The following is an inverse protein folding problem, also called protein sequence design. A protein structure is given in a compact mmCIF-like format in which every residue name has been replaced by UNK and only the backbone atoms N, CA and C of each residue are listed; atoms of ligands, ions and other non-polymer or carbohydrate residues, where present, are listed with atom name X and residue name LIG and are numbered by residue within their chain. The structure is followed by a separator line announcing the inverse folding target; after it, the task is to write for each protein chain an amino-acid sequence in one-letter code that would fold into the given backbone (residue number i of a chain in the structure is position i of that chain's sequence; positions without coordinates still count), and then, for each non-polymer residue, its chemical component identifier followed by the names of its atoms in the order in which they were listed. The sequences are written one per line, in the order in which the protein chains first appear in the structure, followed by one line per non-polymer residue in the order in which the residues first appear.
data_IF_394422115377
#
_entry.id   IF_394422115377
#
_cell.length_a   1.000
_cell.length_b   1.000
_cell.length_c   1.000
_cell.angle_alpha   90.00
_cell.angle_beta   90.00
_cell.angle_gamma   90.00
#
_symmetry.space_group_name_H-M   'P 1'
#
loop_
_entity.id
_entity.type
_entity.pdbx_description
1 polymer ?
#
# COMPACT_ATOMS: atom_id res chain seq x y z
N UNK A 1 3.17 -7.97 -27.16
CA UNK A 1 2.79 -7.25 -27.66
C UNK A 1 3.37 -6.06 -26.58
N UNK A 2 4.64 -5.53 -27.21
CA UNK A 2 5.70 -4.47 -26.70
C UNK A 2 4.66 -3.39 -26.26
N UNK A 3 4.82 -3.03 -25.07
CA UNK A 3 4.27 -1.27 -24.91
C UNK A 3 5.44 -0.82 -25.21
N UNK A 4 4.94 0.86 -25.79
CA UNK A 4 5.57 1.81 -26.08
C UNK A 4 6.46 2.29 -25.07
N UNK A 5 7.75 2.30 -25.51
CA UNK A 5 8.91 2.49 -24.82
C UNK A 5 8.89 3.71 -25.12
N UNK A 6 8.91 4.89 -23.91
CA UNK A 6 9.15 6.17 -23.85
C UNK A 6 10.43 6.59 -22.91
N UNK A 7 11.02 7.36 -23.84
CA UNK A 7 12.89 7.83 -23.39
C UNK A 7 12.45 8.69 -23.16
N UNK A 8 13.28 8.95 -21.53
CA UNK A 8 12.83 10.32 -20.86
C UNK A 8 14.52 10.49 -20.48
N UNK A 9 14.54 12.37 -20.57
CA UNK A 9 16.11 12.66 -19.69
C UNK A 9 15.57 12.27 -18.20
N UNK A 10 16.96 11.60 -17.74
CA UNK A 10 17.52 11.21 -16.02
C UNK A 10 16.94 12.87 -15.21
N UNK A 11 17.11 13.63 -15.67
CA UNK A 11 16.52 15.18 -15.42
C UNK A 11 15.53 15.31 -14.91
N UNK A 12 14.40 15.01 -15.65
CA UNK A 12 12.82 15.08 -15.75
C UNK A 12 12.26 14.10 -15.13
N UNK A 13 13.09 12.91 -14.57
CA UNK A 13 12.27 11.75 -13.94
C UNK A 13 11.96 12.60 -11.90
N UNK A 14 10.81 12.22 -11.45
CA UNK A 14 10.93 12.87 -10.57
C UNK A 14 11.79 12.12 -9.43
N UNK A 15 12.35 12.82 -8.37
CA UNK A 15 13.65 12.35 -6.90
C UNK A 15 12.81 10.77 -6.79
N UNK A 16 11.83 10.16 -6.55
CA UNK A 16 10.95 9.56 -5.67
C UNK A 16 11.25 8.72 -6.85
N UNK A 17 11.46 8.43 -8.02
CA UNK A 17 11.37 7.80 -8.51
C UNK A 17 12.24 7.22 -9.29
N UNK A 18 13.47 7.91 -8.76
CA UNK A 18 14.83 7.68 -8.91
C UNK A 18 15.57 6.92 -7.69
N UNK A 19 15.04 7.60 -6.50
CA UNK A 19 14.92 6.98 -4.92
C UNK A 19 13.91 6.31 -4.38
N UNK A 20 13.89 5.45 -3.76
CA UNK A 20 12.33 4.73 -3.33
C UNK A 20 11.97 5.74 -2.16
N UNK A 21 10.70 5.98 -2.15
CA UNK A 21 10.37 6.96 -0.55
C UNK A 21 10.94 6.18 0.51
N UNK A 22 11.45 7.09 1.66
CA UNK A 22 11.81 6.49 2.94
C UNK A 22 10.61 5.57 3.44
N UNK A 23 9.80 5.75 3.30
CA UNK A 23 8.20 5.15 3.70
C UNK A 23 8.39 3.26 3.00
N UNK A 24 8.71 3.38 1.59
CA UNK A 24 9.28 2.21 1.01
C UNK A 24 10.14 1.23 1.84
N UNK A 25 10.96 2.29 1.71
CA UNK A 25 12.52 1.70 2.13
C UNK A 25 12.37 1.17 3.79
N UNK A 26 11.95 1.25 4.07
CA UNK A 26 11.07 0.67 6.05
C UNK A 26 10.10 0.05 6.24
N UNK A 27 9.08 -0.13 4.76
CA UNK A 27 8.05 -0.87 4.90
C UNK A 27 8.74 -2.44 4.71
N UNK A 28 8.86 -3.31 5.99
CA UNK A 28 9.26 -4.70 5.85
C UNK A 28 8.97 -5.67 4.96
N UNK A 29 9.92 -5.75 4.25
CA UNK A 29 9.96 -7.03 2.75
C UNK A 29 10.36 -7.80 3.83
N UNK A 30 10.02 -9.08 3.75
CA UNK A 30 10.52 -9.96 4.36
C UNK A 30 12.16 -10.55 4.07
N UNK A 31 13.60 -11.10 4.60
CA UNK A 31 14.54 -10.99 3.90
C UNK A 31 14.32 -12.78 2.98
N UNK A 32 15.00 -12.51 1.99
CA UNK A 32 15.07 -13.44 0.96
C UNK A 32 15.32 -14.58 1.40
N UNK A 33 14.15 -16.09 1.38
CA UNK A 33 14.38 -17.06 2.57
C UNK A 33 14.42 -16.89 3.61
N UNK A 34 13.57 -16.43 4.42
CA UNK A 34 13.30 -16.45 6.42
C UNK A 34 13.11 -17.67 6.63
N UNK A 35 14.37 -18.12 7.47
CA UNK A 35 13.74 -19.09 8.11
C UNK A 35 12.46 -19.83 9.43
N UNK A 36 11.40 -19.46 8.14
CA UNK A 36 9.85 -19.51 9.12
C UNK A 36 9.85 -20.92 9.36
N UNK A 37 9.50 -20.78 10.32
CA UNK A 37 8.70 -22.62 10.95
C UNK A 37 7.53 -22.44 9.70
N UNK A 38 7.52 -24.47 9.47
CA UNK A 38 6.95 -24.34 8.35
C UNK A 38 5.32 -23.80 8.60
N UNK A 39 4.49 -24.10 9.75
CA UNK A 39 3.10 -23.51 10.62
C UNK A 39 3.12 -22.05 9.93
N UNK A 40 4.16 -21.23 9.91
CA UNK A 40 4.38 -19.83 9.75
C UNK A 40 4.47 -19.41 7.91
N UNK A 41 4.98 -20.33 7.43
CA UNK A 41 4.56 -20.44 5.69
C UNK A 41 3.50 -20.17 5.31
N UNK A 42 2.22 -20.90 5.92
CA UNK A 42 1.28 -20.40 5.53
C UNK A 42 0.51 -19.45 5.90
N UNK A 43 0.65 -18.32 6.94
CA UNK A 43 0.96 -17.32 7.19
C UNK A 43 1.35 -15.90 6.51
N UNK A 44 2.54 -16.59 5.79
CA UNK A 44 3.03 -15.09 4.47
C UNK A 44 1.82 -15.37 3.21
N UNK A 45 1.31 -15.89 2.93
CA UNK A 45 -0.09 -15.97 1.91
C UNK A 45 -0.61 -15.15 2.23
N UNK A 46 -0.95 -14.86 3.91
CA UNK A 46 -2.49 -14.27 4.62
C UNK A 46 -1.73 -12.57 4.34
N UNK A 47 -0.34 -12.41 4.88
CA UNK A 47 -0.09 -11.10 5.51
C UNK A 47 -0.13 -9.90 4.01
N UNK A 48 0.45 -9.93 3.32
CA UNK A 48 0.22 -9.53 1.93
C UNK A 48 0.58 -9.91 0.76
N UNK A 49 0.24 -9.34 -0.60
CA UNK A 49 -0.05 -9.71 -1.73
C UNK A 49 1.75 -9.62 -2.27
N UNK A 50 2.61 -8.43 -1.92
CA UNK A 50 3.65 -8.48 -2.14
C UNK A 50 4.60 -9.67 -1.72
N UNK A 51 4.19 -10.51 -1.16
CA UNK A 51 4.90 -11.59 -0.80
C UNK A 51 4.26 -12.71 -1.37
N UNK A 52 3.42 -12.91 -1.53
CA UNK A 52 2.84 -14.13 -2.43
C UNK A 52 3.64 -14.57 -4.06
N UNK A 53 4.20 -15.44 -4.01
CA UNK A 53 4.41 -16.02 -5.01
C UNK A 53 3.40 -16.63 -5.73
N UNK A 54 2.64 -15.64 -6.75
CA UNK A 54 1.90 -16.38 -7.57
C UNK A 54 2.30 -17.27 -8.73
N UNK A 55 1.95 -18.76 -9.28
CA UNK A 55 1.85 -18.79 -10.49
C UNK A 55 2.28 -18.03 -11.62
N UNK A 56 2.84 -17.96 -12.35
CA UNK A 56 2.45 -16.94 -13.42
C UNK A 56 1.44 -17.70 -14.71
N UNK A 57 0.55 -18.28 -14.28
CA UNK A 57 -0.69 -18.31 -15.12
C UNK A 57 -1.99 -17.87 -15.45
N UNK A 58 -1.72 -16.34 -15.16
CA UNK A 58 -2.85 -15.93 -15.43
C UNK A 58 -2.23 -14.25 -16.54
N UNK A 59 -2.55 -14.31 -17.50
CA UNK A 59 -3.50 -13.42 -18.74
C UNK A 59 -4.33 -12.66 -17.77
N UNK A 60 -4.27 -12.49 -16.64
CA UNK A 60 -5.23 -11.62 -16.32
C UNK A 60 -5.29 -10.00 -16.37
N UNK A 61 -6.13 -9.50 -17.05
CA UNK A 61 -6.64 -8.21 -17.88
C UNK A 61 -6.63 -7.04 -16.61
N UNK A 62 -7.12 -7.80 -15.58
CA UNK A 62 -7.70 -7.13 -14.36
C UNK A 62 -7.35 -7.49 -12.99
N UNK A 63 -7.04 -7.16 -11.92
CA UNK A 63 -6.54 -7.14 -10.50
C UNK A 63 -6.81 -6.19 -10.12
N UNK A 64 -7.44 -7.13 -8.97
CA UNK A 64 -8.10 -6.17 -7.14
C UNK A 64 -7.21 -5.79 -6.39
N UNK A 65 -6.57 -4.93 -5.64
CA UNK A 65 -5.91 -5.29 -4.73
C UNK A 65 -5.70 -4.09 -3.92
N UNK A 66 -5.70 -4.76 -2.10
CA UNK A 66 -5.83 -4.14 -1.11
C UNK A 66 -4.85 -2.78 -0.81
N UNK A 67 -5.30 -2.01 -0.77
CA UNK A 67 -3.91 -1.28 -0.67
C UNK A 67 -3.37 -0.35 0.86
N UNK A 68 -1.80 -1.44 1.14
CA UNK A 68 -1.34 -1.28 2.22
C UNK A 68 -0.64 0.66 2.64
N UNK A 69 -0.63 0.52 3.84
CA UNK A 69 -0.34 2.18 4.70
C UNK A 69 0.99 2.42 4.05
N UNK A 70 2.24 1.43 3.60
CA UNK A 70 3.35 2.17 3.13
C UNK A 70 2.83 2.91 1.70
N UNK A 71 2.39 2.10 1.06
CA UNK A 71 1.66 2.52 -0.39
C UNK A 71 1.20 3.82 -0.91
N UNK A 72 0.12 3.62 0.72
CA UNK A 72 -0.87 4.60 0.39
C UNK A 72 0.09 5.79 1.12
N UNK A 73 0.44 6.18 1.96
CA UNK A 73 1.86 7.37 2.22
C UNK A 73 2.55 7.73 1.33
N UNK A 74 2.98 6.56 0.38
CA UNK A 74 3.92 6.67 -0.61
C UNK A 74 3.50 7.35 -1.77
N UNK A 75 1.87 7.36 -1.94
CA UNK A 75 1.37 7.48 -3.12
C UNK A 75 1.77 6.45 -4.49
N UNK A 76 2.28 5.33 -4.36
CA UNK A 76 2.40 4.08 -4.73
C UNK A 76 1.78 2.94 -4.89
N UNK A 77 2.03 2.16 -5.41
CA UNK A 77 1.41 0.95 -5.61
C UNK A 77 2.33 -0.12 -5.72
N UNK A 78 2.76 -1.59 -5.06
CA UNK A 78 2.89 -2.55 -5.06
C UNK A 78 3.50 -3.16 -6.64
N UNK A 79 4.37 -3.46 -7.32
CA UNK A 79 4.49 -4.35 -8.51
C UNK A 79 4.58 -5.64 -8.05
N UNK A 80 3.87 -6.55 -8.25
CA UNK A 80 3.45 -7.87 -7.76
C UNK A 80 3.73 -8.93 -8.74
N UNK A 81 3.68 -10.15 -9.23
CA UNK A 81 3.61 -10.91 -10.13
C UNK A 81 2.60 -11.13 -10.75
N UNK A 82 1.38 -10.65 -9.80
CA UNK A 82 -0.12 -10.84 -10.22
C UNK A 82 -0.88 -9.60 -11.10
N UNK A 83 -0.07 -8.56 -10.98
CA UNK A 83 -0.24 -7.37 -11.68
C UNK A 83 0.96 -6.88 -12.73
N UNK A 84 2.07 -7.61 -12.72
CA UNK A 84 3.28 -7.02 -13.46
C UNK A 84 2.91 -6.85 -14.87
N UNK A 85 2.06 -7.47 -15.32
CA UNK A 85 1.38 -7.94 -16.79
C UNK A 85 0.69 -6.67 -17.26
N UNK A 86 -0.18 -5.93 -16.35
CA UNK A 86 -0.59 -4.79 -16.47
C UNK A 86 -0.15 -3.52 -17.15
N UNK A 87 1.54 -3.70 -16.91
CA UNK A 87 1.71 -2.45 -16.87
C UNK A 87 2.75 -2.38 -18.01
N UNK A 88 3.26 -1.62 -18.51
CA UNK A 88 4.27 -1.67 -19.74
C UNK A 88 5.81 -1.63 -19.19
N UNK A 89 6.36 -2.24 -20.00
CA UNK A 89 7.43 -2.91 -19.74
C UNK A 89 8.68 -2.83 -20.64
N UNK A 90 10.12 -2.47 -20.18
CA UNK A 90 10.88 -2.27 -20.87
C UNK A 90 12.17 -3.17 -20.58
N UNK A 91 12.56 -3.56 -21.24
CA UNK A 91 13.91 -4.50 -20.50
C UNK A 91 14.89 -3.85 -20.40
N UNK A 92 15.22 -2.70 -21.12
CA UNK A 92 16.48 -2.24 -20.98
C UNK A 92 16.59 -0.86 -19.94
N UNK A 93 15.56 -0.54 -19.29
CA UNK A 93 15.25 0.76 -18.44
C UNK A 93 14.57 0.17 -16.90
N UNK A 94 15.10 0.52 -15.86
CA UNK A 94 14.88 0.11 -14.71
C UNK A 94 13.44 0.77 -14.46
N UNK A 95 13.39 2.10 -15.10
CA UNK A 95 11.85 2.91 -15.11
C UNK A 95 11.28 2.92 -15.99
N UNK A 96 10.02 2.90 -16.46
CA UNK A 96 9.25 3.48 -17.29
C UNK A 96 7.97 4.20 -17.07
N UNK A 97 7.93 5.13 -17.78
CA UNK A 97 6.74 6.27 -17.70
C UNK A 97 5.47 5.65 -18.59
N UNK A 98 4.15 5.96 -17.84
CA UNK A 98 2.97 5.35 -18.43
C UNK A 98 1.74 6.53 -17.80
N UNK A 99 0.24 5.91 -18.55
CA UNK A 99 -0.39 6.85 -18.49
C UNK A 99 -1.53 6.04 -17.23
N UNK A 100 -1.92 6.27 -16.44
CA UNK A 100 -2.85 5.74 -15.98
C UNK A 100 -4.06 6.81 -16.47
N UNK A 101 -5.14 6.37 -16.36
CA UNK A 101 -6.37 6.16 -17.13
C UNK A 101 -7.98 5.82 -15.83
N UNK A 102 -8.47 6.98 -15.51
CA UNK A 102 -9.14 6.62 -14.30
C UNK A 102 -10.12 6.59 -14.87
N UNK A 103 -10.83 5.45 -14.04
CA UNK A 103 -12.20 5.18 -14.96
C UNK A 103 -13.30 5.17 -13.52
N UNK A 104 -14.22 5.93 -13.75
CA UNK A 104 -15.14 6.24 -14.91
C UNK A 104 -14.74 7.71 -15.86
N UNK A 105 -13.95 8.27 -15.29
CA UNK A 105 -13.98 9.54 -15.18
C UNK A 105 -12.91 10.11 -16.38
N UNK A 106 -12.16 8.88 -16.83
CA UNK A 106 -11.67 8.88 -18.00
C UNK A 106 -10.09 10.19 -18.39
N UNK A 107 -10.32 10.99 -16.94
CA UNK A 107 -8.79 11.66 -16.52
C UNK A 107 -7.55 10.73 -16.58
N UNK A 108 -6.62 11.34 -17.10
CA UNK A 108 -5.52 10.73 -17.22
C UNK A 108 -4.23 11.65 -16.45
N UNK A 109 -3.33 10.98 -16.03
CA UNK A 109 -2.43 11.21 -15.08
C UNK A 109 -0.97 10.32 -15.31
N UNK A 110 -0.10 11.50 -15.49
CA UNK A 110 1.25 10.19 -15.33
C UNK A 110 1.63 9.13 -14.18
N UNK A 111 1.98 8.14 -14.55
CA UNK A 111 2.49 6.93 -13.76
C UNK A 111 4.13 6.48 -14.16
N UNK A 112 4.69 5.89 -13.20
CA UNK A 112 6.08 5.11 -13.04
C UNK A 112 6.14 4.08 -12.42
N UNK A 113 7.06 3.36 -13.34
CA UNK A 113 6.91 1.57 -12.82
C UNK A 113 8.18 1.61 -12.55
N UNK A 114 8.59 1.29 -11.61
CA UNK A 114 10.17 1.53 -10.94
C UNK A 114 10.12 -0.14 -10.56
N UNK A 115 11.06 -0.53 -11.30
CA UNK A 115 11.19 -2.28 -11.47
C UNK A 115 12.14 -2.49 -10.26
N UNK A 116 13.02 -1.84 -10.07
CA UNK A 116 14.59 -2.71 -9.04
C UNK A 116 14.03 -2.56 -7.84
N UNK A 117 12.70 -1.58 -7.22
CA UNK A 117 12.47 -1.17 -6.13
C UNK A 117 10.54 -2.01 -6.13
N UNK A 118 10.01 -2.34 -7.04
CA UNK A 118 9.02 -3.77 -7.23
C UNK A 118 7.67 -2.48 -6.84
N UNK A 119 7.89 -1.13 -6.92
CA UNK A 119 6.61 0.02 -6.92
C UNK A 119 6.49 0.71 -7.84
N UNK A 120 5.23 0.98 -7.97
CA UNK A 120 4.55 2.29 -9.36
C UNK A 120 3.94 3.17 -8.83
N UNK A 121 4.72 4.63 -9.00
CA UNK A 121 5.00 5.65 -8.41
C UNK A 121 3.61 6.72 -9.69
N UNK A 122 3.10 7.80 -8.61
CA UNK A 122 2.21 8.70 -9.29
C UNK A 122 0.87 9.20 -8.51
N UNK A 123 0.77 7.87 -7.96
CA UNK A 123 -1.14 7.59 -6.84
C UNK A 123 -1.13 9.07 -5.78
N UNK A 124 -0.40 9.59 -5.34
CA UNK A 124 -0.84 10.45 -4.27
C UNK A 124 -1.90 11.02 -4.37
N UNK A 125 -1.51 12.21 -5.27
CA UNK A 125 -3.16 13.36 -5.88
C UNK A 125 -4.10 12.64 -6.02
N UNK A 126 -4.04 11.50 -6.96
CA UNK A 126 -5.51 10.68 -7.15
C UNK A 126 -5.82 9.85 -5.69
N UNK A 127 -4.96 9.40 -4.93
CA UNK A 127 -5.81 8.53 -3.81
C UNK A 127 -6.03 9.77 -2.57
N UNK A 128 -5.60 11.29 -2.74
CA UNK A 128 -6.29 12.30 -2.15
C UNK A 128 -7.62 12.95 -2.86
N UNK A 129 -7.92 12.60 -3.87
CA UNK A 129 -9.07 12.90 -4.71
C UNK A 129 -10.11 11.99 -4.58
N UNK A 130 -9.75 10.97 -4.34
CA UNK A 130 -10.74 9.51 -4.48
C UNK A 130 -11.46 9.67 -3.09
N UNK A 131 -10.70 10.51 -2.21
CA UNK A 131 -10.99 10.18 -0.58
C UNK A 131 -9.96 8.00 -0.06
N UNK A 132 -8.84 7.72 -0.92
CA UNK A 132 -8.29 6.77 -0.69
C UNK A 132 -8.02 6.49 0.67
N UNK A 133 -7.92 5.12 1.84
CA UNK A 133 -7.29 4.87 3.07
C UNK A 133 -6.94 3.72 2.93
N UNK A 134 -6.07 3.39 3.59
CA UNK A 134 -5.19 2.56 3.79
C UNK A 134 -6.30 1.00 3.86
N UNK A 135 -6.04 0.06 3.39
CA UNK A 135 -7.14 -0.94 3.51
C UNK A 135 -8.25 -0.80 2.01
N UNK A 136 -8.31 0.15 1.15
CA UNK A 136 -9.33 0.22 0.04
C UNK A 136 -9.10 -0.77 -1.35
N UNK A 137 -9.95 -0.59 -1.77
CA UNK A 137 -9.40 -1.68 -2.95
C UNK A 137 -9.87 -0.73 -4.42
N UNK A 138 -8.17 -1.40 -4.79
CA UNK A 138 -7.90 -0.10 -6.22
C UNK A 138 -7.87 -1.66 -7.31
N UNK A 139 -8.98 -1.04 -8.01
CA UNK A 139 -8.83 -2.21 -9.58
C UNK A 139 -8.24 -1.54 -10.71
N UNK A 140 -7.47 -2.69 -10.89
CA UNK A 140 -6.04 -1.90 -12.29
C UNK A 140 -6.71 -2.98 -13.31
N UNK A 141 -6.76 -2.26 -14.56
CA UNK A 141 -6.76 -3.05 -15.85
C UNK A 141 -6.07 -2.90 -16.80
N UNK A 142 -5.96 -3.82 -17.40
CA UNK A 142 -5.21 -3.32 -19.27
C UNK A 142 -6.31 -2.37 -19.92
N UNK A 143 -5.18 -1.70 -20.77
CA UNK A 143 -6.30 -0.32 -21.45
C UNK A 143 -5.82 -0.93 -22.90
N UNK A 144 -6.50 -0.75 -23.51
CA UNK A 144 -6.80 -1.09 -25.09
C UNK A 144 -5.57 0.10 -25.68
N UNK A 145 -4.93 1.13 -25.28
CA UNK A 145 -4.41 2.21 -25.94
C UNK A 145 -3.02 1.54 -25.02
N UNK A 146 -1.84 1.64 -25.79
CA UNK A 146 -0.85 0.94 -25.42
C UNK A 146 0.09 2.14 -24.94
N UNK A 147 0.83 1.54 -23.25
CA UNK A 147 1.04 2.88 -22.92
C UNK A 147 0.34 3.31 -21.46
N UNK A 148 -1.14 2.83 -21.52
CA UNK A 148 -2.06 3.47 -20.74
C UNK A 148 -2.47 2.45 -19.88
N UNK A 149 -2.83 2.63 -18.48
CA UNK A 149 -3.16 1.74 -17.54
C UNK A 149 -4.61 2.00 -17.19
N UNK A 150 -6.28 1.34 -16.87
CA UNK A 150 -7.01 1.53 -16.22
C UNK A 150 -6.88 1.49 -14.48
N UNK A 151 -7.23 2.47 -13.90
CA UNK A 151 -7.32 2.46 -12.52
C UNK A 151 -8.62 2.77 -11.92
N UNK A 152 -9.13 2.32 -11.02
CA UNK A 152 -10.18 3.06 -10.26
C UNK A 152 -10.42 2.57 -8.77
N UNK A 153 -11.35 3.01 -8.07
CA UNK A 153 -11.76 2.88 -6.42
C UNK A 153 -13.59 2.46 -6.87
N UNK A 154 -13.31 1.62 -6.33
CA UNK A 154 -15.53 1.22 -6.28
C UNK A 154 -15.62 2.23 -5.12
N UNK A 155 -16.46 3.02 -5.50
CA UNK A 155 -17.30 3.96 -4.23
C UNK A 155 -18.60 3.37 -3.72
N UNK A 156 -18.57 3.82 -2.64
CA UNK A 156 -18.87 3.34 -1.44
C UNK A 156 -20.51 4.73 -1.30
N UNK A 157 -21.36 4.56 -1.30
CA UNK A 157 -22.33 5.52 -1.06
C UNK A 157 -21.60 6.25 1.07
N UNK A 158 -21.55 7.57 0.73
CA UNK A 158 -21.02 8.00 2.17
C UNK A 158 -21.94 7.47 2.99
N UNK A 159 -21.15 6.44 3.66
CA UNK A 159 -21.56 5.81 5.06
C UNK A 159 -20.29 6.17 6.45
N UNK A 160 -21.41 6.18 7.22
CA UNK A 160 -20.60 6.15 8.32
C UNK A 160 -20.23 5.31 9.00
N UNK A 161 -19.21 4.26 8.63
CA UNK A 161 -18.78 3.26 9.26
C UNK A 161 -18.05 3.01 10.75
N UNK A 162 -17.76 2.49 11.49
CA UNK A 162 -16.83 1.90 12.79
C UNK A 162 -15.56 1.67 12.05
N UNK A 163 -14.31 2.15 11.93
CA UNK A 163 -13.01 2.33 11.56
C UNK A 163 -12.00 1.97 12.64
N UNK A 164 -11.15 0.88 12.49
CA UNK A 164 -10.09 1.57 13.35
C UNK A 164 -9.24 2.57 12.43
N UNK A 165 -9.30 3.74 13.78
CA UNK A 165 -8.30 5.27 13.48
C UNK A 165 -7.03 5.31 14.69
N UNK A 166 -6.12 5.53 14.22
CA UNK A 166 -5.04 6.00 14.67
C UNK A 166 -4.98 7.38 15.22
N UNK A 167 -5.07 7.39 16.80
CA UNK A 167 -4.62 8.16 17.40
C UNK A 167 -3.31 8.82 18.02
N UNK A 168 -3.02 10.37 17.65
CA UNK A 168 -1.87 10.64 18.40
C UNK A 168 -2.42 11.39 19.48
N UNK A 169 -1.78 10.85 20.68
CA UNK A 169 -1.44 11.83 21.98
C UNK A 169 -0.39 12.88 22.05
N UNK A 170 -1.09 13.95 23.17
CA UNK A 170 -0.26 14.82 23.71
C UNK A 170 1.38 14.90 24.40
N UNK A 171 1.43 13.49 24.78
CA UNK A 171 2.28 12.73 24.96
C UNK A 171 3.11 12.44 23.67
N UNK A 172 2.39 11.96 22.93
CA UNK A 172 3.33 11.42 21.74
C UNK A 172 3.01 9.76 21.79
N UNK A 173 2.24 9.46 23.17
CA UNK A 173 1.57 7.87 22.75
C UNK A 173 0.74 7.79 21.44
N UNK A 174 0.70 6.51 21.17
CA UNK A 174 -0.34 6.42 20.08
C UNK A 174 -1.29 5.17 20.30
N UNK A 175 -2.66 5.56 20.02
CA UNK A 175 -3.63 5.03 20.38
C UNK A 175 -4.62 4.78 19.31
N UNK A 176 -5.18 2.95 19.12
CA UNK A 176 -5.83 2.31 18.17
C UNK A 176 -7.35 2.40 18.72
N UNK A 177 -8.44 3.25 18.17
CA UNK A 177 -9.66 3.50 18.36
C UNK A 177 -10.75 3.13 17.47
N UNK A 178 -11.26 2.58 17.27
CA UNK A 178 -13.14 2.73 16.53
C UNK A 178 -13.67 3.95 16.76
N UNK A 179 -13.57 4.50 15.59
CA UNK A 179 -14.41 5.86 15.67
C UNK A 179 -15.21 5.58 14.36
N UNK A 180 -16.84 6.52 14.53
CA UNK A 180 -17.14 6.53 13.51
C UNK A 180 -16.61 7.34 12.14
N UNK A 181 -15.54 6.82 11.17
CA UNK A 181 -15.70 8.05 10.00
C UNK A 181 -16.63 7.97 8.50
N UNK A 182 -16.12 8.67 7.79
CA UNK A 182 -17.16 8.81 6.67
C UNK A 182 -15.98 8.20 5.61
N UNK A 183 -16.16 7.06 4.99
CA UNK A 183 -15.96 6.66 4.13
C UNK A 183 -16.38 6.65 2.57
N UNK A 184 -15.47 6.63 1.08
CA UNK A 184 -15.93 7.34 -0.05
C UNK A 184 -15.71 6.07 -0.87
N UNK A 185 -15.05 4.96 -0.18
CA UNK A 185 -14.62 3.86 -1.21
C UNK A 185 -14.82 2.31 -0.32
N UNK A 186 -15.05 1.39 -1.35
CA UNK A 186 -15.14 0.05 -0.28
C UNK A 186 -13.51 -0.39 -0.16
N UNK A 187 -13.62 -1.49 0.80
CA UNK A 187 -12.23 -1.48 1.75
C UNK A 187 -12.49 -2.90 2.21
N UNK A 188 -11.49 -3.36 2.20
CA UNK A 188 -10.87 -4.51 3.05
C UNK A 188 -11.01 -4.23 4.76
N UNK A 189 -11.69 -4.80 5.33
CA UNK A 189 -12.07 -4.67 6.69
C UNK A 189 -10.80 -5.10 7.87
N UNK A 190 -10.11 -5.92 7.47
CA UNK A 190 -8.87 -6.39 8.15
C UNK A 190 -7.94 -5.76 7.42
N UNK A 191 -7.83 -4.87 6.69
CA UNK A 191 -6.49 -4.02 6.28
C UNK A 191 -7.07 -2.42 6.70
N UNK A 192 -8.18 -2.24 6.88
CA UNK A 192 -8.99 -0.73 6.53
C UNK A 192 -8.23 0.09 8.24
N UNK A 193 -7.21 1.28 7.80
CA UNK A 193 -7.04 2.03 9.06
C UNK A 193 -6.97 3.10 8.68
N UNK A 194 -7.69 4.50 9.65
CA UNK A 194 -7.95 5.44 9.18
C UNK A 194 -6.63 6.60 9.87
N UNK A 195 -6.23 6.85 9.43
CA UNK A 195 -4.69 8.04 9.53
C UNK A 195 -4.90 9.16 9.99
N UNK A 196 -6.42 10.08 10.53
CA UNK A 196 -6.31 11.65 10.81
C UNK A 196 -4.90 12.48 10.32
N UNK A 197 -3.60 12.20 11.47
CA UNK A 197 -2.79 13.19 11.45
C UNK A 197 -1.55 12.04 11.06
N UNK A 198 -0.70 12.43 9.50
CA UNK A 198 0.18 11.59 9.20
C UNK A 198 1.16 12.19 9.68
N UNK A 199 1.58 13.68 9.98
CA UNK A 199 2.38 14.42 10.38
C UNK A 199 2.61 14.25 11.94
N UNK A 200 1.82 14.45 12.94
CA UNK A 200 2.22 13.81 14.15
C UNK A 200 2.57 12.66 14.06
N UNK A 201 1.95 11.34 13.43
CA UNK A 201 3.07 10.01 13.23
C UNK A 201 4.39 10.61 12.88
N UNK A 202 4.79 10.93 11.72
CA UNK A 202 6.04 11.33 11.39
C UNK A 202 6.71 12.15 12.70
N UNK A 203 6.61 12.87 13.30
CA UNK A 203 7.11 13.47 14.25
C UNK A 203 7.42 12.18 15.43
N UNK A 204 6.22 11.29 15.81
CA UNK A 204 6.76 11.01 16.94
C UNK A 204 8.06 9.46 16.27
N UNK A 205 8.31 9.14 14.99
CA UNK A 205 8.63 8.45 14.19
C UNK A 205 10.03 9.33 14.44
N UNK A 206 10.43 10.65 14.12
CA UNK A 206 11.50 10.98 13.61
C UNK A 206 11.99 11.21 14.90
N UNK A 207 11.67 11.23 16.10
CA UNK A 207 12.03 11.54 17.79
C UNK A 207 12.39 10.19 18.22
N UNK A 208 12.42 9.30 17.51
CA UNK A 208 12.99 8.26 17.99
C UNK A 208 12.57 7.17 19.54
N UNK A 209 11.49 7.72 19.62
CA UNK A 209 10.07 7.28 20.96
C UNK A 209 10.22 5.67 20.50
N UNK A 210 10.26 5.26 19.11
CA UNK A 210 10.14 3.56 18.93
C UNK A 210 11.40 2.97 18.68
N UNK A 211 12.52 3.37 19.17
CA UNK A 211 13.76 2.28 19.00
C UNK A 211 13.30 1.13 19.93
N UNK A 212 11.84 0.83 20.12
CA UNK A 212 12.25 -0.78 20.83
C UNK A 212 12.87 -1.43 20.32
N UNK A 213 12.60 -2.80 20.74
CA UNK A 213 12.64 -3.58 19.28
C UNK A 213 11.55 -4.46 18.77
N UNK A 214 11.59 -4.79 17.94
CA UNK A 214 10.47 -5.46 17.14
C UNK A 214 9.43 -5.83 17.41
N UNK A 215 9.55 -7.17 18.71
CA UNK A 215 8.62 -7.92 19.09
C UNK A 215 8.17 -6.99 20.31
N UNK A 216 8.52 -6.12 21.13
CA UNK A 216 8.13 -5.24 22.10
C UNK A 216 6.89 -4.46 21.52
N UNK A 217 6.99 -4.11 20.17
CA UNK A 217 6.06 -3.26 19.12
C UNK A 217 5.06 -3.75 18.85
N UNK A 218 5.08 -5.32 18.53
CA UNK A 218 4.29 -6.28 17.98
C UNK A 218 3.36 -6.16 19.34
N UNK A 219 3.67 -6.62 20.11
CA UNK A 219 2.75 -6.72 21.30
C UNK A 219 2.33 -5.67 22.01
N UNK A 220 2.79 -4.78 22.04
CA UNK A 220 1.75 -3.61 22.51
C UNK A 220 0.93 -3.23 21.59
N UNK A 221 1.22 -3.47 20.10
CA UNK A 221 0.09 -3.18 19.15
C UNK A 221 -1.16 -4.40 19.29
N UNK A 222 -0.62 -5.68 19.13
CA UNK A 222 -1.38 -6.92 19.19
C UNK A 222 -2.55 -6.47 20.78
N UNK A 223 -1.83 -5.77 21.81
CA UNK A 223 -2.38 -5.10 23.09
C UNK A 223 -3.75 -4.73 22.79
N UNK A 224 -3.28 -3.54 21.72
CA UNK A 224 -3.94 -2.20 21.48
C UNK A 224 -4.90 -2.86 20.41
N UNK A 225 -4.42 -3.34 20.12
CA UNK A 225 -5.92 -3.89 18.94
C UNK A 225 -6.48 -5.21 19.43
N UNK A 226 -5.94 -6.02 19.96
CA UNK A 226 -6.64 -6.87 20.62
C UNK A 226 -8.28 -6.49 21.59
N UNK A 227 -7.69 -4.80 22.52
CA UNK A 227 -8.91 -4.54 23.13
C UNK A 227 -10.14 -4.10 21.62
N UNK A 228 -10.12 -4.06 20.70
CA UNK A 228 -10.71 -2.90 20.14
C UNK A 228 -11.72 -4.53 19.01
N UNK A 229 -11.36 -5.66 19.36
CA UNK A 229 -12.09 -6.89 19.14
C UNK A 229 -12.73 -7.70 20.80
N UNK A 230 -14.15 -8.00 20.03
CA UNK A 230 -14.70 -8.75 21.35
C UNK A 230 -13.93 -10.45 21.54
N UNK A 231 -13.50 -10.57 20.20
CA UNK A 231 -12.88 -12.21 20.05
C UNK A 231 -11.68 -12.29 20.99
N UNK A 232 -10.72 -11.01 20.94
CA UNK A 232 -9.48 -11.10 21.42
C UNK A 232 -8.20 -11.57 20.40
N UNK A 233 -9.29 -11.92 18.84
CA UNK A 233 -8.70 -12.69 17.88
C UNK A 233 -7.80 -11.10 17.52
N UNK A 234 -6.56 -11.22 16.58
CA UNK A 234 -5.96 -10.32 15.31
C UNK A 234 -6.05 -11.31 14.72
N UNK A 235 -5.80 -10.81 13.23
CA UNK A 235 -5.53 -11.51 11.73
C UNK A 235 -3.78 -10.60 11.88
N UNK A 236 -3.45 -11.75 10.88
CA UNK A 236 -2.39 -11.37 10.53
C UNK A 236 -2.08 -10.03 9.69
N UNK A 237 -3.20 -9.85 8.50
CA UNK A 237 -2.59 -8.70 8.02
C UNK A 237 -3.14 -7.11 8.71
N UNK A 238 -3.92 -7.31 9.59
CA UNK A 238 -4.62 -6.28 10.59
C UNK A 238 -3.23 -6.54 11.45
N UNK A 239 -2.38 -7.06 11.94
CA UNK A 239 -1.33 -6.83 12.79
C UNK A 239 -0.33 -5.97 11.98
N UNK A 240 -0.02 -6.74 11.03
CA UNK A 240 1.05 -6.36 9.57
C UNK A 240 0.93 -4.74 9.32
N UNK A 241 -0.49 -4.20 8.73
CA UNK A 241 -0.78 -2.96 9.09
C UNK A 241 -0.77 -1.95 9.95
N UNK A 242 -1.02 -2.32 10.90
CA UNK A 242 -0.79 -1.67 12.53
C UNK A 242 0.24 -1.46 12.65
N UNK A 243 1.56 -2.33 12.44
CA UNK A 243 2.90 -2.16 12.95
C UNK A 243 3.51 -1.35 11.21
N UNK A 244 3.50 -1.35 11.06
CA UNK A 244 3.77 -0.73 9.57
C UNK A 244 3.81 1.02 9.31
N UNK A 245 2.34 1.11 10.72
CA UNK A 245 1.88 2.33 10.99
C UNK A 245 3.11 3.32 11.67
N UNK A 246 3.02 2.57 13.02
CA UNK A 246 4.14 2.80 14.05
C UNK A 246 5.44 2.73 13.85
N UNK A 247 5.85 1.63 13.18
CA UNK A 247 7.62 1.63 13.09
C UNK A 247 7.11 0.98 11.72
N UNK A 248 8.17 1.93 10.67
CA UNK A 248 8.58 1.61 9.16
C UNK A 248 9.88 0.47 9.68
N UNK A 249 9.45 -0.60 9.10
CA UNK A 249 10.53 -1.89 9.43
C UNK A 249 10.80 -2.17 8.08
#
# INVERSE_FOLDING_TARGET
PAGVTLWFLKRLEPLEVQNPPLTLNFAGSLPDNPDLIPNLTELTALVDDEMEQYPSDSLKTEVTISLTYPHWRAGTLPLTERNKNIFPTAYETPRVKFQFCDFPSLQKFDGWVVRPNHYIYGLKNWYEQQGVIPGSFITLSKSSTPGEVNIQTHKNKNSRDWIRTVLVGTDGGIVFALLKQVISCTYDERMAIMVPDVNALDHIWASNKFKQPIEKVILTIMREIGKLNTQNQIHAQELYSAVNIIRRT
#
